data_IF_337522713925
#
_entry.id   IF_337522713925
#
_cell.length_a   1.000
_cell.length_b   1.000
_cell.length_c   1.000
_cell.angle_alpha   90.00
_cell.angle_beta   90.00
_cell.angle_gamma   90.00
#
_symmetry.space_group_name_H-M   'P 1'
#
loop_
_entity.id
_entity.type
_entity.pdbx_description
1 polymer ?
#
# COMPACT_ATOMS: atom_id res chain seq x y z
N UNK A 1 6.82 -17.11 2.85
CA UNK A 1 7.45 -15.77 3.08
C UNK A 1 6.34 -15.01 1.69
N UNK A 2 6.55 -15.34 0.54
CA UNK A 2 5.71 -14.87 -0.88
C UNK A 2 3.98 -14.34 0.08
N UNK A 3 3.39 -15.34 0.23
CA UNK A 3 1.95 -14.89 0.55
C UNK A 3 1.56 -13.55 1.86
N UNK A 4 2.35 -13.73 2.36
CA UNK A 4 2.61 -12.75 3.68
C UNK A 4 2.48 -11.16 2.85
N UNK A 5 3.90 -11.25 1.86
CA UNK A 5 3.94 -9.75 0.93
C UNK A 5 2.73 -9.63 1.32
N UNK A 6 1.80 -10.28 -0.18
CA UNK A 6 0.38 -10.35 -1.00
C UNK A 6 -0.30 -9.92 -0.04
N UNK A 7 -0.69 -10.53 1.79
CA UNK A 7 -1.77 -9.91 2.34
C UNK A 7 -1.25 -8.86 3.04
N UNK A 8 -0.05 -8.47 3.26
CA UNK A 8 0.40 -6.99 4.20
C UNK A 8 -0.02 -6.03 3.27
N UNK A 9 0.32 -5.98 1.81
CA UNK A 9 -0.13 -4.97 0.54
C UNK A 9 -1.20 -4.63 0.26
N UNK A 10 -2.15 -5.85 0.55
CA UNK A 10 -3.62 -5.78 0.58
C UNK A 10 -3.92 -5.21 1.54
N UNK A 11 -4.14 -5.63 2.64
CA UNK A 11 -4.31 -4.80 3.79
C UNK A 11 -3.89 -3.24 4.19
N UNK A 12 -2.41 -2.94 3.74
CA UNK A 12 -2.09 -1.78 3.72
C UNK A 12 -2.95 -1.02 3.09
N UNK A 13 -3.16 -1.57 1.38
CA UNK A 13 -3.48 -0.53 0.21
C UNK A 13 -5.54 -0.59 0.86
N UNK A 14 -5.79 -1.73 1.23
CA UNK A 14 -7.16 -0.77 2.30
C UNK A 14 -7.57 -0.07 3.19
N UNK A 15 -6.34 -0.16 4.25
CA UNK A 15 -6.39 0.73 4.79
C UNK A 15 -6.15 2.54 4.60
N UNK A 16 -5.04 2.47 3.60
CA UNK A 16 -4.76 3.62 2.69
C UNK A 16 -5.75 4.49 2.47
N UNK A 17 -6.80 3.30 1.28
CA UNK A 17 -8.29 4.39 1.03
C UNK A 17 -8.60 5.16 1.52
N UNK A 18 -9.36 4.02 2.83
CA UNK A 18 -9.93 4.68 4.25
C UNK A 18 -8.39 6.19 4.51
N UNK A 19 -7.42 6.02 4.32
CA UNK A 19 -6.79 7.35 5.31
C UNK A 19 -6.80 8.35 4.19
N UNK A 20 -7.00 8.05 2.80
CA UNK A 20 -6.66 9.04 1.61
C UNK A 20 -8.59 9.78 1.48
N UNK A 21 -8.84 9.42 1.63
CA UNK A 21 -10.37 9.72 1.58
C UNK A 21 -10.77 10.06 2.70
N UNK A 22 -10.49 9.89 3.66
CA UNK A 22 -10.89 10.95 4.76
C UNK A 22 -9.64 11.96 4.88
N UNK A 23 -8.29 12.02 4.25
CA UNK A 23 -7.55 13.61 4.21
C UNK A 23 -8.10 14.39 3.29
N UNK A 24 -8.45 13.70 2.19
CA UNK A 24 -9.09 14.92 1.15
C UNK A 24 -10.11 15.29 1.41
N UNK A 25 -11.37 14.22 2.36
CA UNK A 25 -12.54 14.56 2.39
C UNK A 25 -12.43 15.84 3.62
N UNK A 26 -11.29 15.67 4.54
CA UNK A 26 -10.93 16.79 5.92
C UNK A 26 -10.54 18.11 4.98
N UNK A 27 -9.46 17.98 3.72
CA UNK A 27 -9.75 19.85 3.51
C UNK A 27 -10.47 20.35 2.95
N UNK A 28 -11.62 19.24 1.67
CA UNK A 28 -12.68 19.72 1.60
C UNK A 28 -13.32 20.52 2.31
N UNK A 29 -13.94 19.96 3.59
CA UNK A 29 -14.55 20.15 4.46
C UNK A 29 -13.98 21.82 5.32
N UNK A 30 -12.59 21.70 5.52
CA UNK A 30 -12.10 23.08 6.03
C UNK A 30 -11.53 24.16 5.05
N UNK A 31 -11.66 23.82 3.50
CA UNK A 31 -12.07 25.17 2.84
C UNK A 31 -13.61 25.53 2.33
N UNK A 32 -14.41 24.73 2.92
CA UNK A 32 -15.37 25.21 2.93
C UNK A 32 -16.49 25.82 3.92
N UNK A 33 -15.61 25.70 5.50
CA UNK A 33 -16.12 25.62 6.58
C UNK A 33 -15.34 26.71 7.24
N UNK A 34 -14.14 27.02 6.89
CA UNK A 34 -13.04 28.47 7.14
C UNK A 34 -12.28 27.50 8.02
N UNK A 35 -10.90 28.25 8.48
CA UNK A 35 -9.75 27.52 9.07
C UNK A 35 -9.88 27.86 10.24
N UNK A 36 -9.66 27.32 11.38
CA UNK A 36 -9.41 27.88 12.99
C UNK A 36 -8.34 27.25 13.60
N UNK A 37 -7.61 28.30 13.43
CA UNK A 37 -6.25 27.90 14.72
C UNK A 37 -6.04 27.73 15.27
N UNK A 38 -5.25 26.16 15.15
CA UNK A 38 -5.24 25.08 16.41
C UNK A 38 -6.38 24.35 16.28
N UNK A 39 -7.26 23.91 15.57
CA UNK A 39 -8.53 23.32 15.68
C UNK A 39 -8.53 22.47 13.89
N UNK A 40 -8.59 23.79 13.13
CA UNK A 40 -8.49 23.43 11.73
C UNK A 40 -7.76 24.14 10.98
N UNK A 41 -6.89 23.37 10.61
CA UNK A 41 -5.96 23.79 9.60
C UNK A 41 -5.69 22.86 8.48
N UNK A 42 -5.45 23.78 7.69
CA UNK A 42 -4.96 22.78 6.13
C UNK A 42 -3.53 22.52 6.34
N UNK A 43 -3.71 21.16 5.60
CA UNK A 43 -2.56 20.74 5.00
C UNK A 43 -1.40 21.84 4.29
N UNK A 44 -0.05 21.82 4.77
CA UNK A 44 1.29 22.11 3.81
C UNK A 44 0.81 22.19 2.93
N UNK A 45 0.71 20.71 2.11
CA UNK A 45 1.05 20.55 0.68
C UNK A 45 -0.61 19.77 0.28
N UNK A 46 -1.60 20.56 -0.10
CA UNK A 46 -3.00 20.04 -0.40
C UNK A 46 -2.15 19.06 -1.79
N UNK A 47 -1.79 19.47 -2.52
CA UNK A 47 -1.58 18.84 -4.27
C UNK A 47 -0.44 17.30 -3.79
N UNK A 48 -0.13 17.55 -2.68
CA UNK A 48 1.07 15.79 -2.49
C UNK A 48 -0.10 15.37 -1.42
N UNK A 49 -0.70 15.59 -0.68
CA UNK A 49 -1.39 15.05 0.47
C UNK A 49 -2.60 14.63 -1.12
N UNK A 50 -3.60 15.07 -1.94
CA UNK A 50 -4.07 14.53 -3.03
C UNK A 50 -3.68 13.19 -4.20
N UNK A 51 -2.46 13.67 -4.30
CA UNK A 51 -2.43 12.94 -5.39
C UNK A 51 -1.48 11.50 -4.47
N UNK A 52 -1.57 11.64 -3.47
CA UNK A 52 -0.54 10.48 -2.65
C UNK A 52 -1.81 9.52 -1.94
N UNK A 53 -2.84 10.17 -1.36
CA UNK A 53 -3.90 9.86 -1.53
C UNK A 53 -4.33 8.72 -2.24
N UNK A 54 -4.66 9.29 -3.85
CA UNK A 54 -4.71 8.13 -4.22
C UNK A 54 -3.75 7.10 -5.05
N UNK A 55 -2.56 7.44 -4.91
CA UNK A 55 -1.94 6.39 -6.08
C UNK A 55 -1.24 5.27 -4.81
N UNK A 56 -0.78 5.91 -3.58
CA UNK A 56 -0.29 5.16 -2.32
C UNK A 56 -0.93 4.02 -2.31
N UNK A 57 -2.01 4.26 -2.28
CA UNK A 57 -2.67 2.82 -1.77
C UNK A 57 -3.24 2.04 -3.35
N UNK A 58 -3.13 2.43 -4.19
CA UNK A 58 -2.91 1.84 -5.42
C UNK A 58 -1.68 0.62 -5.78
N UNK A 59 -0.52 1.59 -5.21
CA UNK A 59 0.66 1.03 -5.50
C UNK A 59 0.74 -0.61 -4.54
N UNK A 60 0.06 -0.30 -3.10
CA UNK A 60 0.37 -1.37 -2.08
C UNK A 60 -0.82 -2.77 -2.75
N UNK A 61 -2.07 -2.29 -3.21
CA UNK A 61 -2.70 -3.37 -4.19
C UNK A 61 -1.96 -3.98 -4.92
N UNK A 62 -1.72 -3.43 -6.15
CA UNK A 62 -0.90 -3.84 -6.93
C UNK A 62 0.50 -4.61 -6.80
N UNK A 63 0.85 -4.28 -5.51
CA UNK A 63 2.14 -5.00 -5.04
C UNK A 63 1.57 -6.07 -4.38
N UNK A 64 0.61 -5.75 -3.70
CA UNK A 64 0.07 -7.21 -2.82
C UNK A 64 -0.15 -8.27 -4.18
N UNK A 65 -1.23 -7.61 -5.00
CA UNK A 65 -1.87 -9.04 -6.00
C UNK A 65 -0.60 -9.55 -6.64
N UNK A 66 0.10 -8.75 -6.86
CA UNK A 66 1.34 -9.50 -8.32
C UNK A 66 2.88 -10.17 -6.93
N UNK A 67 2.61 -10.18 -5.60
CA UNK A 67 3.67 -10.85 -4.54
C UNK A 67 4.34 -12.20 -5.30
N UNK A 68 2.91 -12.97 -5.85
CA UNK A 68 3.80 -14.29 -5.68
C UNK A 68 4.02 -14.55 -7.22
N UNK A 69 4.02 -13.84 -8.37
CA UNK A 69 4.45 -13.71 -9.86
C UNK A 69 5.51 -12.86 -9.86
N UNK A 70 5.85 -11.66 -9.55
CA UNK A 70 6.87 -10.81 -9.53
C UNK A 70 6.92 -10.22 -8.36
N UNK A 71 7.74 -10.93 -7.05
CA UNK A 71 8.28 -10.71 -5.71
C UNK A 71 9.51 -9.53 -5.79
N UNK A 72 10.29 -9.22 -7.00
CA UNK A 72 10.89 -7.97 -6.87
C UNK A 72 10.15 -6.82 -7.16
N UNK A 73 9.24 -6.70 -8.09
CA UNK A 73 8.31 -6.20 -8.74
C UNK A 73 7.17 -5.31 -7.50
N UNK A 74 6.96 -6.63 -6.97
CA UNK A 74 6.11 -6.03 -5.45
C UNK A 74 6.73 -5.51 -4.52
N UNK A 75 8.03 -6.39 -3.85
CA UNK A 75 8.69 -5.32 -3.06
C UNK A 75 8.87 -3.90 -3.64
N UNK A 76 9.23 -3.44 -4.96
CA UNK A 76 8.98 -1.96 -4.89
C UNK A 76 8.15 -1.23 -5.25
N UNK A 77 7.08 -1.76 -5.53
CA UNK A 77 5.60 -1.26 -5.47
C UNK A 77 5.23 -0.77 -3.72
N UNK A 78 5.12 -1.84 -3.03
CA UNK A 78 5.24 -1.58 -1.62
C UNK A 78 5.60 -0.88 -0.55
N UNK A 79 7.02 -0.17 -1.12
CA UNK A 79 7.94 0.23 -0.64
C UNK A 79 7.60 2.02 -1.39
N UNK A 80 7.03 2.05 -2.35
CA UNK A 80 7.38 3.41 -2.85
C UNK A 80 5.56 3.59 -2.18
N UNK A 81 4.70 2.86 -1.90
CA UNK A 81 3.67 2.81 -1.23
C UNK A 81 4.25 3.50 0.27
N UNK A 82 4.84 2.82 0.95
CA UNK A 82 5.00 3.04 2.43
C UNK A 82 5.35 4.09 2.08
N UNK A 83 6.43 5.00 1.18
CA UNK A 83 7.52 6.24 1.12
C UNK A 83 6.45 7.32 0.72
N UNK A 84 5.15 7.34 0.07
CA UNK A 84 4.67 7.86 -0.35
C UNK A 84 3.80 8.17 0.76
N UNK A 85 2.79 7.48 1.69
CA UNK A 85 2.49 7.65 3.13
C UNK A 85 3.22 8.60 3.99
N UNK A 86 4.32 7.71 4.01
CA UNK A 86 5.72 8.62 5.01
C UNK A 86 5.89 9.98 4.72
N UNK A 87 5.61 10.53 3.65
CA UNK A 87 5.97 11.52 2.76
C UNK A 87 4.67 12.44 3.19
N UNK A 88 3.77 11.93 2.62
CA UNK A 88 2.16 12.51 2.43
C UNK A 88 2.01 13.31 3.61
N UNK A 89 1.85 12.13 4.94
CA UNK A 89 0.93 12.03 6.09
C UNK A 89 2.11 11.84 7.43
N UNK A 90 3.12 11.65 6.95
CA UNK A 90 4.03 11.31 8.29
C UNK A 90 3.43 10.09 8.62
N UNK A 91 4.17 9.66 9.95
CA UNK A 91 4.11 8.80 10.90
C UNK A 91 3.41 8.74 11.91
N UNK A 92 1.97 8.39 11.89
CA UNK A 92 1.25 9.06 12.84
C UNK A 92 0.28 7.46 13.15
N UNK A 93 -1.00 7.77 14.33
CA UNK A 93 -1.47 7.11 14.87
C UNK A 93 -2.26 6.12 13.55
N UNK A 94 -3.20 6.82 12.71
CA UNK A 94 -3.64 6.61 11.54
C UNK A 94 -2.41 5.77 10.52
N UNK A 95 -1.39 6.75 10.27
CA UNK A 95 -0.63 6.33 8.95
C UNK A 95 0.57 5.07 9.22
N UNK A 96 0.66 4.65 10.70
CA UNK A 96 1.53 3.75 11.19
C UNK A 96 1.54 2.03 11.01
N UNK A 97 0.35 1.80 11.12
CA UNK A 97 -0.10 0.30 10.10
C UNK A 97 -0.03 0.28 8.49
N UNK A 98 -0.49 1.16 7.56
CA UNK A 98 -0.54 0.76 6.42
C UNK A 98 0.90 1.21 5.54
N UNK A 99 1.42 2.24 6.88
CA UNK A 99 2.90 1.87 6.06
C UNK A 99 4.21 1.27 6.87
N UNK A 100 3.79 0.51 7.68
CA UNK A 100 4.61 -0.40 8.66
C UNK A 100 4.52 -1.54 7.67
N UNK A 101 2.91 -1.96 7.27
CA UNK A 101 2.38 -3.31 6.60
C UNK A 101 3.36 -3.16 5.03
N UNK A 102 2.99 -2.33 4.41
CA UNK A 102 3.59 -2.24 3.56
C UNK A 102 5.13 -2.08 3.50
N UNK A 103 5.93 -1.72 4.09
CA UNK A 103 7.22 -1.23 4.25
C UNK A 103 7.46 -2.78 4.87
N UNK A 104 7.03 -3.17 5.69
CA UNK A 104 7.55 -4.87 5.94
C UNK A 104 7.30 -6.11 4.80
N UNK A 105 5.96 -5.87 4.08
CA UNK A 105 5.54 -6.54 2.90
C UNK A 105 6.86 -6.38 1.76
N UNK A 106 7.23 -5.41 1.85
CA UNK A 106 8.07 -4.69 0.39
C UNK A 106 9.32 -5.29 0.94
N UNK A 107 9.75 -5.06 2.05
CA UNK A 107 11.12 -5.54 2.39
C UNK A 107 11.01 -6.85 1.93
N UNK A 108 10.14 -7.91 2.22
CA UNK A 108 9.99 -9.84 2.92
C UNK A 108 10.06 -9.98 1.10
N UNK A 109 9.49 -9.16 0.02
CA UNK A 109 8.93 -9.31 -1.11
C UNK A 109 10.70 -8.92 -1.97
N UNK A 110 11.23 -8.17 -1.71
CA UNK A 110 12.74 -7.73 -2.46
C UNK A 110 13.51 -9.33 -1.66
N UNK A 111 13.11 -9.68 -0.71
CA UNK A 111 13.74 -10.23 0.11
C UNK A 111 13.81 -11.81 -0.34
N UNK A 112 12.54 -12.51 -0.78
CA UNK A 112 11.64 -13.43 -1.61
C UNK A 112 12.96 -13.74 -2.87
N UNK A 113 13.30 -12.33 -3.60
CA UNK A 113 14.06 -12.58 -4.68
C UNK A 113 13.47 -13.37 -6.17
N UNK A 114 12.67 -14.55 -5.79
CA UNK A 114 12.18 -15.46 -7.33
C UNK A 114 11.04 -16.05 -6.84
N UNK A 115 10.40 -15.66 -7.99
CA UNK A 115 9.08 -15.81 -8.64
C UNK A 115 8.37 -17.60 -7.79
N UNK A 116 7.41 -18.15 -7.36
CA UNK A 116 6.85 -18.86 -7.27
C UNK A 116 6.95 -20.01 -8.76
N UNK A 117 7.45 -21.11 -8.36
CA UNK A 117 7.45 -21.84 -9.68
C UNK A 117 6.51 -23.20 -8.85
N UNK A 118 4.97 -22.90 -9.93
CA UNK A 118 3.99 -24.00 -9.69
C UNK A 118 4.13 -25.22 -9.71
N UNK A 119 4.69 -26.33 -8.76
CA UNK A 119 4.85 -27.68 -9.12
C UNK A 119 2.97 -28.07 -8.70
N UNK A 120 2.92 -28.56 -10.70
CA UNK A 120 1.67 -28.80 -11.08
C UNK A 120 1.80 -30.27 -10.80
N UNK A 121 1.36 -30.50 -9.02
CA UNK A 121 1.33 -32.12 -8.78
C UNK A 121 0.07 -32.72 -9.30
N UNK A 122 -0.60 -32.50 -10.09
CA UNK A 122 -1.47 -32.97 -10.82
C UNK A 122 -1.96 -33.57 -12.37
N UNK A 123 -0.78 -33.54 -13.00
CA UNK A 123 -0.91 -33.53 -14.82
C UNK A 123 0.27 -35.03 -14.78
N UNK A 124 0.94 -36.16 -13.78
CA UNK A 124 1.44 -36.80 -14.04
C UNK A 124 1.02 -38.18 -14.30
N UNK A 125 -0.30 -38.30 -13.69
CA UNK A 125 -1.28 -39.65 -13.96
C UNK A 125 -2.04 -39.62 -15.15
N UNK A 126 -1.75 -39.25 -15.94
CA UNK A 126 -2.76 -39.29 -17.24
C UNK A 126 -2.09 -40.08 -18.32
N UNK A 127 -0.95 -40.35 -18.56
CA UNK A 127 -0.41 -40.71 -19.80
C UNK A 127 0.10 -42.28 -19.25
N UNK A 128 -0.86 -43.58 -18.79
CA UNK A 128 -0.69 -44.72 -18.80
C UNK A 128 -2.31 -45.22 -18.07
N UNK A 129 -3.43 -45.45 -19.27
CA UNK A 129 -4.00 -46.44 -19.62
C UNK A 129 -4.92 -46.26 -20.65
#
# INVERSE_FOLDING_TARGET
MRGAAGSLGLIAGVIGIFIGMFSVGYSTLVERFGEVPGMFEQWDNLGLVTAVSFISPLFAIAGGAIARTRALWAGILLILSALGMFVAFGFNWATMFPIGMAGLGGVLAIAAGQPDVEDAHFNSRRDGD
#
